data_IF_266750527750
#
_entry.id   IF_266750527750
#
_cell.length_a   1.000
_cell.length_b   1.000
_cell.length_c   1.000
_cell.angle_alpha   90.00
_cell.angle_beta   90.00
_cell.angle_gamma   90.00
#
_symmetry.space_group_name_H-M   'P 1'
#
loop_
_entity.id
_entity.type
_entity.pdbx_description
1 polymer ?
#
# COMPACT_ATOMS: atom_id res chain seq x y z
N UNK A 1 -24.97 43.31 34.99
CA UNK A 1 -23.74 42.65 35.60
C UNK A 1 -23.79 42.00 36.87
N UNK A 2 -23.89 40.90 36.81
CA UNK A 2 -23.15 39.29 37.22
C UNK A 2 -23.68 38.71 37.13
N UNK A 3 -22.41 37.54 36.84
CA UNK A 3 -22.76 36.02 37.03
C UNK A 3 -21.23 35.50 36.91
N UNK A 4 -20.03 35.82 37.55
CA UNK A 4 -19.05 35.03 37.31
C UNK A 4 -19.38 34.11 38.10
N UNK A 5 -18.94 32.73 38.43
CA UNK A 5 -19.20 31.31 38.89
C UNK A 5 -19.33 30.34 37.82
N UNK A 6 -18.03 29.69 37.76
CA UNK A 6 -17.75 28.29 37.03
C UNK A 6 -15.99 28.24 37.12
N UNK A 7 -15.71 28.13 38.31
CA UNK A 7 -14.32 27.32 38.74
C UNK A 7 -14.90 26.00 39.09
N UNK A 8 -13.52 25.00 39.01
CA UNK A 8 -13.97 23.76 39.78
C UNK A 8 -14.89 22.56 39.06
N UNK A 9 -14.50 22.14 38.01
CA UNK A 9 -14.33 20.67 37.68
C UNK A 9 -13.43 19.97 36.44
N UNK A 10 -12.00 20.72 36.93
CA UNK A 10 -10.84 19.87 36.14
C UNK A 10 -9.63 19.38 37.29
N UNK A 11 -10.28 18.10 37.54
CA UNK A 11 -9.78 17.16 37.76
C UNK A 11 -10.61 15.74 38.22
N UNK A 12 -10.06 14.64 38.16
CA UNK A 12 -10.60 13.22 38.11
C UNK A 12 -11.62 13.10 36.97
N UNK A 13 -10.64 12.41 36.35
CA UNK A 13 -10.94 11.11 35.69
C UNK A 13 -9.46 10.85 35.01
N UNK A 14 -7.97 10.33 35.72
CA UNK A 14 -7.34 9.65 35.26
C UNK A 14 -7.35 8.63 35.49
N UNK A 15 -7.70 8.21 33.91
CA UNK A 15 -8.18 6.52 33.94
C UNK A 15 -6.57 5.57 34.40
N UNK A 16 -6.82 4.99 35.15
CA UNK A 16 -6.03 3.77 35.66
C UNK A 16 -5.90 3.03 35.13
N UNK A 17 -4.95 2.58 33.94
CA UNK A 17 -4.59 1.73 32.99
C UNK A 17 -3.97 0.70 33.84
N UNK A 18 -4.44 -0.40 34.10
CA UNK A 18 -3.66 -1.90 34.27
C UNK A 18 -2.83 -2.25 33.60
N UNK A 19 -1.94 -2.14 33.63
CA UNK A 19 -0.69 -2.47 32.52
C UNK A 19 -1.46 -3.81 32.58
N UNK A 20 -2.13 -4.87 31.65
CA UNK A 20 -2.00 -5.85 31.56
C UNK A 20 -0.72 -6.92 31.36
N UNK A 21 -0.49 -7.42 32.67
CA UNK A 21 0.94 -8.11 32.58
C UNK A 21 0.81 -9.53 31.93
N UNK A 22 1.44 -9.81 30.94
CA UNK A 22 1.10 -11.20 30.38
C UNK A 22 2.72 -12.20 30.42
N UNK A 23 1.99 -13.73 30.69
CA UNK A 23 3.22 -14.23 31.69
C UNK A 23 3.13 -15.42 30.19
N UNK A 24 4.64 -15.58 30.08
CA UNK A 24 4.61 -16.57 29.60
C UNK A 24 4.51 -18.21 29.93
N UNK A 25 4.58 -18.46 30.10
CA UNK A 25 3.95 -20.54 30.10
C UNK A 25 4.35 -21.40 29.74
N UNK A 26 5.26 -22.42 30.07
CA UNK A 26 5.49 -23.73 29.55
C UNK A 26 5.09 -24.68 29.72
N UNK A 27 3.91 -25.91 28.68
CA UNK A 27 2.89 -26.72 29.58
C UNK A 27 2.89 -27.50 28.02
N UNK A 28 3.31 -28.27 28.37
CA UNK A 28 3.92 -30.07 28.05
C UNK A 28 4.56 -29.85 26.56
N UNK A 29 5.50 -28.64 26.63
CA UNK A 29 6.65 -28.36 25.76
C UNK A 29 6.14 -26.93 24.53
N UNK A 30 5.03 -26.86 24.89
CA UNK A 30 4.08 -25.31 24.34
C UNK A 30 4.03 -24.33 25.42
N UNK A 31 5.11 -23.49 24.61
CA UNK A 31 4.87 -21.82 25.27
C UNK A 31 3.21 -21.23 24.87
N UNK A 32 2.49 -20.74 25.79
CA UNK A 32 1.75 -19.93 26.18
C UNK A 32 1.82 -19.05 26.72
N UNK A 33 0.97 -18.18 26.52
CA UNK A 33 0.67 -16.43 27.22
C UNK A 33 -0.67 -16.19 27.71
N UNK A 34 -0.69 -16.04 29.12
CA UNK A 34 -1.49 -15.87 30.13
C UNK A 34 -1.79 -14.65 30.36
N UNK A 35 -2.72 -14.53 31.05
CA UNK A 35 -2.82 -12.76 31.68
C UNK A 35 -3.11 -13.15 32.98
N UNK A 36 -2.45 -14.30 33.69
CA UNK A 36 -2.46 -15.22 34.66
C UNK A 36 -0.97 -15.44 35.18
N UNK A 37 -0.21 -15.61 36.34
CA UNK A 37 0.33 -16.21 36.54
C UNK A 37 0.80 -17.49 36.47
N UNK A 38 1.63 -17.94 35.75
CA UNK A 38 1.60 -19.61 35.56
C UNK A 38 2.47 -20.54 36.63
N UNK A 39 1.01 -21.59 37.61
CA UNK A 39 1.84 -22.28 38.41
C UNK A 39 2.55 -22.96 38.16
N UNK A 40 3.67 -22.53 38.63
CA UNK A 40 5.05 -23.57 39.09
C UNK A 40 6.33 -22.80 38.32
N UNK A 41 6.05 -22.22 36.97
CA UNK A 41 7.46 -21.23 36.52
C UNK A 41 6.71 -20.40 35.60
N UNK A 42 6.28 -19.45 35.35
CA UNK A 42 5.98 -17.96 34.95
C UNK A 42 7.17 -17.26 34.87
N UNK A 43 7.73 -17.17 33.13
CA UNK A 43 8.27 -15.94 33.13
C UNK A 43 7.54 -14.50 32.72
N UNK A 44 7.60 -13.18 33.67
CA UNK A 44 7.15 -11.84 33.09
C UNK A 44 7.63 -12.13 31.89
N UNK A 45 6.57 -11.16 30.71
CA UNK A 45 7.02 -10.63 29.11
C UNK A 45 7.12 -9.21 29.35
N UNK A 46 8.37 -9.08 29.05
CA UNK A 46 8.32 -7.48 29.32
C UNK A 46 7.53 -6.98 28.23
N UNK A 47 7.19 -5.57 28.67
CA UNK A 47 6.09 -4.83 28.11
C UNK A 47 6.43 -4.27 26.90
N UNK A 48 7.59 -4.09 26.23
CA UNK A 48 8.33 -3.78 25.11
C UNK A 48 8.23 -4.49 23.83
N UNK A 49 8.16 -5.90 24.32
CA UNK A 49 8.16 -7.36 23.43
C UNK A 49 6.79 -7.61 23.07
N UNK A 50 5.43 -7.12 23.70
CA UNK A 50 4.02 -7.13 23.42
C UNK A 50 3.75 -6.54 22.18
N UNK A 51 4.12 -6.89 20.65
CA UNK A 51 3.61 -5.83 19.87
C UNK A 51 1.82 -5.62 20.06
N UNK A 52 1.68 -4.36 19.87
CA UNK A 52 -0.19 -3.93 20.20
C UNK A 52 -0.59 -4.59 18.97
N UNK A 53 -1.50 -5.99 19.09
CA UNK A 53 -2.20 -7.01 17.88
C UNK A 53 -3.12 -5.88 17.37
N UNK A 54 -2.67 -5.67 16.59
CA UNK A 54 -4.33 -5.06 15.02
C UNK A 54 -5.09 -6.36 14.97
N UNK A 55 -5.81 -6.23 16.62
CA UNK A 55 -7.06 -7.55 16.01
C UNK A 55 -7.97 -7.05 16.70
N UNK A 56 -8.98 -6.26 15.63
CA UNK A 56 -10.35 -5.64 16.18
C UNK A 56 -11.22 -6.37 14.43
N UNK A 57 -11.75 -7.32 15.09
CA UNK A 57 -13.10 -7.91 14.31
C UNK A 57 -12.64 -9.09 13.54
N UNK A 58 -12.48 -10.03 14.28
CA UNK A 58 -12.90 -11.68 13.72
C UNK A 58 -14.08 -11.95 14.41
N UNK A 59 -15.21 -12.74 13.63
CA UNK A 59 -16.19 -13.26 14.53
C UNK A 59 -16.38 -14.42 14.80
N UNK A 60 -16.48 -14.82 16.02
CA UNK A 60 -16.83 -16.27 16.57
C UNK A 60 -16.55 -17.31 16.04
N UNK A 61 -17.26 -17.75 15.04
CA UNK A 61 -17.26 -18.65 14.00
C UNK A 61 -15.53 -19.53 13.67
N UNK A 62 -14.88 -18.52 13.48
CA UNK A 62 -13.38 -18.50 12.64
C UNK A 62 -12.60 -19.48 14.16
N UNK A 63 -12.85 -18.95 15.72
CA UNK A 63 -12.13 -19.82 16.74
C UNK A 63 -12.47 -20.79 16.63
N UNK A 64 -13.55 -21.61 16.19
CA UNK A 64 -13.66 -22.98 16.16
C UNK A 64 -13.32 -23.79 15.23
N UNK A 65 -12.80 -23.46 14.22
CA UNK A 65 -12.10 -24.19 13.32
C UNK A 65 -10.33 -24.43 13.39
N UNK A 66 -9.81 -23.71 14.51
CA UNK A 66 -8.72 -23.70 14.71
C UNK A 66 -8.42 -25.21 15.95
N UNK A 67 -8.77 -25.46 16.26
CA UNK A 67 -9.05 -26.71 17.43
C UNK A 67 -9.82 -28.09 17.18
N UNK A 68 -9.03 -28.64 15.38
CA UNK A 68 -9.43 -29.90 15.08
C UNK A 68 -7.78 -30.28 14.78
N UNK A 69 -7.96 -31.25 14.80
CA UNK A 69 -6.84 -32.42 14.84
C UNK A 69 -6.20 -32.44 13.32
N UNK A 70 -5.03 -32.47 12.86
CA UNK A 70 -4.59 -32.71 11.60
C UNK A 70 -4.65 -33.99 10.92
N UNK A 71 -6.48 -33.91 10.34
CA UNK A 71 -6.81 -35.45 9.25
C UNK A 71 -6.07 -34.78 8.19
N UNK A 72 -5.04 -35.72 7.51
CA UNK A 72 -4.95 -35.80 5.89
C UNK A 72 -4.21 -34.96 4.89
N UNK A 73 -2.88 -35.27 4.41
CA UNK A 73 -2.77 -34.70 3.25
C UNK A 73 -3.75 -34.84 2.49
N UNK A 74 -4.48 -33.87 1.94
CA UNK A 74 -5.25 -33.86 0.76
C UNK A 74 -4.68 -33.50 0.04
N UNK A 75 -4.42 -34.42 -1.40
CA UNK A 75 -4.05 -34.37 -2.62
C UNK A 75 -3.94 -32.72 -3.17
N UNK A 76 -3.41 -32.67 -3.68
CA UNK A 76 -2.94 -30.85 -4.64
C UNK A 76 -4.36 -31.38 -5.81
N UNK A 77 -5.56 -30.71 -5.87
CA UNK A 77 -6.21 -30.17 -6.35
C UNK A 77 -5.38 -29.73 -7.82
N UNK A 78 -5.70 -29.81 -8.52
CA UNK A 78 -5.19 -28.91 -10.03
C UNK A 78 -5.11 -27.82 -9.76
N UNK A 79 -4.32 -26.78 -9.32
CA UNK A 79 -4.58 -25.28 -9.82
C UNK A 79 -4.84 -25.30 -10.91
N UNK A 80 -6.61 -24.52 -10.75
CA UNK A 80 -7.22 -23.89 -11.78
C UNK A 80 -6.62 -22.91 -12.22
N UNK A 81 -6.98 -22.58 -13.95
CA UNK A 81 -6.16 -21.83 -14.35
C UNK A 81 -5.56 -20.14 -13.47
N UNK A 82 -4.76 -19.56 -12.98
CA UNK A 82 -4.53 -18.53 -11.89
C UNK A 82 -5.51 -17.85 -12.17
N UNK A 83 -6.81 -17.35 -11.41
CA UNK A 83 -7.66 -16.39 -11.60
C UNK A 83 -7.08 -14.57 -11.38
N UNK A 84 -7.72 -14.17 -12.25
CA UNK A 84 -7.47 -12.85 -12.22
C UNK A 84 -7.49 -12.37 -10.97
N UNK A 85 -6.29 -11.94 -10.62
CA UNK A 85 -6.86 -11.41 -9.20
C UNK A 85 -6.30 -10.12 -9.16
N UNK A 86 -7.12 -9.56 -8.45
CA UNK A 86 -7.63 -7.97 -8.33
C UNK A 86 -7.87 -7.49 -7.30
N UNK A 87 -6.91 -6.18 -7.29
CA UNK A 87 -7.41 -4.93 -5.32
C UNK A 87 -8.76 -5.44 -4.94
N UNK A 88 -9.47 -5.31 -3.87
CA UNK A 88 -10.43 -5.05 -3.00
C UNK A 88 -10.73 -3.59 -2.88
N UNK A 89 -12.15 -3.48 -2.99
CA UNK A 89 -13.00 -2.32 -2.79
C UNK A 89 -12.05 -1.36 -1.91
N UNK A 90 -11.30 -1.86 -0.63
CA UNK A 90 -10.70 -1.23 0.25
C UNK A 90 -9.86 -0.94 -0.34
N UNK A 91 -9.19 -1.54 -0.52
CA UNK A 91 -7.47 -0.90 -1.24
C UNK A 91 -7.74 0.07 -2.54
N UNK A 92 -9.15 -0.03 -3.29
CA UNK A 92 -9.04 0.79 -4.66
C UNK A 92 -9.36 2.10 -3.75
N UNK A 93 -10.10 2.04 -3.02
CA UNK A 93 -10.67 3.43 -2.30
C UNK A 93 -9.22 3.84 -1.31
N UNK A 94 -8.07 2.99 -1.18
CA UNK A 94 -6.78 4.06 -0.55
C UNK A 94 -6.28 4.06 -1.93
N UNK A 95 -6.24 3.73 -2.85
CA UNK A 95 -5.50 3.74 -4.02
C UNK A 95 -6.02 5.60 -4.37
N UNK A 96 -7.35 5.27 -4.94
CA UNK A 96 -8.00 6.77 -5.42
C UNK A 96 -7.75 7.99 -4.31
N UNK A 97 -8.12 7.55 -3.02
CA UNK A 97 -7.28 9.11 -2.14
C UNK A 97 -6.23 9.20 -2.40
N UNK A 98 -4.97 8.44 -2.53
CA UNK A 98 -3.68 8.55 -2.66
C UNK A 98 -3.64 9.58 -4.07
N UNK A 99 -4.53 8.71 -5.31
CA UNK A 99 -4.01 9.41 -6.53
C UNK A 99 -5.03 10.56 -6.36
N UNK A 100 -5.91 11.24 -5.31
CA UNK A 100 -6.45 12.65 -5.39
C UNK A 100 -5.03 13.63 -4.54
N UNK A 101 -4.51 12.96 -4.15
CA UNK A 101 -3.48 13.82 -3.09
C UNK A 101 -3.01 15.40 -4.00
N UNK A 102 -2.98 16.40 -3.34
CA UNK A 102 -2.80 17.70 -3.73
C UNK A 102 -0.80 17.99 -3.48
N UNK A 103 -0.58 17.22 -2.95
CA UNK A 103 0.97 16.81 -2.42
C UNK A 103 1.77 16.36 -3.31
N UNK A 104 1.40 15.04 -4.30
CA UNK A 104 2.07 14.51 -5.38
C UNK A 104 2.22 15.92 -6.78
N UNK A 105 3.52 15.33 -7.30
CA UNK A 105 3.79 15.83 -8.74
C UNK A 105 2.72 15.89 -9.66
N UNK A 106 2.57 16.09 -11.01
CA UNK A 106 1.80 15.70 -11.95
C UNK A 106 1.67 14.20 -12.47
N UNK A 107 3.12 13.61 -12.37
CA UNK A 107 3.63 12.43 -12.96
C UNK A 107 3.38 11.75 -11.60
N UNK A 108 3.56 11.74 -10.37
CA UNK A 108 3.09 10.33 -9.56
C UNK A 108 1.81 10.78 -9.64
N UNK A 109 1.10 11.43 -9.36
CA UNK A 109 -0.64 11.48 -9.62
C UNK A 109 -1.22 10.78 -10.43
N UNK A 110 -0.69 11.41 -12.16
CA UNK A 110 -1.08 10.49 -13.06
C UNK A 110 -0.88 9.00 -13.27
N UNK A 111 0.58 8.69 -12.29
CA UNK A 111 0.67 7.23 -12.35
C UNK A 111 -0.56 6.23 -11.80
N UNK A 112 -0.47 7.25 -10.42
CA UNK A 112 -1.32 6.46 -9.35
C UNK A 112 -2.81 6.37 -9.99
N UNK A 113 -3.64 7.30 -10.29
CA UNK A 113 -4.62 7.48 -11.17
C UNK A 113 -4.66 6.48 -12.38
N UNK A 114 -3.87 6.20 -13.33
CA UNK A 114 -3.44 5.07 -14.08
C UNK A 114 -3.57 3.44 -13.22
N UNK A 115 -2.73 3.47 -12.16
CA UNK A 115 -3.36 2.05 -10.89
C UNK A 115 -4.38 1.92 -10.74
N UNK A 116 -5.01 3.12 -10.30
CA UNK A 116 -6.52 2.89 -9.67
C UNK A 116 -7.43 2.54 -11.20
N UNK A 117 -7.19 2.95 -12.41
CA UNK A 117 -7.88 2.34 -13.60
C UNK A 117 -8.13 0.96 -13.58
N UNK A 118 -6.68 0.83 -13.70
CA UNK A 118 -6.32 -0.75 -14.41
C UNK A 118 -6.67 -1.50 -12.97
N UNK A 119 -6.67 -1.31 -11.71
CA UNK A 119 -7.71 -1.93 -10.81
C UNK A 119 -8.84 -2.04 -11.09
N UNK A 120 -9.63 -0.77 -11.67
CA UNK A 120 -11.16 -1.23 -12.02
C UNK A 120 -11.68 -1.73 -13.25
N UNK A 121 -10.38 -2.00 -14.32
CA UNK A 121 -10.25 -2.87 -15.48
C UNK A 121 -9.92 -4.55 -15.33
N UNK A 122 -9.33 -4.83 -14.34
CA UNK A 122 -9.39 -5.91 -13.65
C UNK A 122 -10.56 -6.31 -13.18
N UNK A 123 -11.10 -5.45 -12.28
CA UNK A 123 -12.81 -6.39 -11.38
C UNK A 123 -13.17 -6.17 -12.90
N UNK A 124 -13.21 -5.76 -14.06
CA UNK A 124 -14.37 -5.87 -15.08
C UNK A 124 -13.93 -6.94 -15.91
N UNK A 125 -12.77 -7.87 -15.18
CA UNK A 125 -12.06 -9.25 -16.42
C UNK A 125 -11.10 -8.45 -17.14
N UNK A 126 -10.52 -7.72 -17.67
CA UNK A 126 -9.69 -7.15 -18.11
C UNK A 126 -8.68 -7.28 -17.81
N UNK A 127 -7.83 -7.53 -18.69
CA UNK A 127 -5.88 -8.25 -17.94
C UNK A 127 -6.18 -9.27 -17.78
N UNK A 128 -4.87 -9.75 -17.42
CA UNK A 128 -4.42 -11.31 -16.86
C UNK A 128 -3.57 -10.85 -15.25
N UNK A 129 -4.10 -10.57 -14.59
CA UNK A 129 -2.54 -10.56 -13.28
C UNK A 129 -2.97 -11.38 -12.22
N UNK A 130 -1.57 -11.70 -11.82
CA UNK A 130 -1.90 -12.49 -10.64
C UNK A 130 -1.02 -11.21 -9.50
N UNK A 131 -1.44 -12.30 -7.81
CA UNK A 131 -1.01 -11.35 -6.94
C UNK A 131 0.34 -10.85 -6.80
N UNK A 132 1.08 -11.02 -7.67
CA UNK A 132 2.67 -10.67 -7.63
C UNK A 132 2.51 -9.79 -8.84
N UNK A 133 1.59 -9.57 -9.66
CA UNK A 133 1.89 -8.82 -10.36
C UNK A 133 1.21 -7.66 -9.67
N UNK A 134 0.25 -7.64 -9.00
CA UNK A 134 -0.34 -6.40 -8.15
C UNK A 134 0.66 -6.10 -6.78
N UNK A 135 1.64 -7.07 -6.14
CA UNK A 135 2.89 -7.03 -5.78
C UNK A 135 3.81 -5.75 -5.99
N UNK A 136 4.34 -5.45 -7.22
CA UNK A 136 4.98 -5.04 -8.33
C UNK A 136 4.65 -3.33 -8.47
N UNK A 137 3.04 -3.47 -8.62
CA UNK A 137 2.28 -2.27 -8.30
C UNK A 137 2.17 -1.15 -7.38
N UNK A 138 2.52 -1.88 -6.17
CA UNK A 138 2.14 -1.74 -4.82
C UNK A 138 3.39 -1.01 -4.09
N UNK A 139 4.30 -1.98 -4.91
CA UNK A 139 5.95 -1.39 -4.80
C UNK A 139 5.90 -0.06 -5.27
N UNK A 140 5.96 0.17 -6.78
CA UNK A 140 5.75 1.61 -7.25
C UNK A 140 4.68 2.94 -6.67
N UNK A 141 3.99 2.31 -6.28
CA UNK A 141 2.65 2.92 -5.66
C UNK A 141 3.77 3.53 -4.39
N UNK A 142 4.30 2.89 -3.52
CA UNK A 142 5.00 3.08 -2.14
C UNK A 142 5.97 4.18 -2.65
N UNK A 143 6.59 3.78 -3.26
CA UNK A 143 7.72 4.23 -4.04
C UNK A 143 7.32 5.77 -4.15
N UNK A 144 6.68 6.14 -4.56
CA UNK A 144 6.41 7.73 -4.94
C UNK A 144 6.35 8.93 -4.13
N UNK A 145 6.31 8.64 -3.29
CA UNK A 145 6.76 9.27 -1.99
C UNK A 145 7.90 9.27 -1.69
N UNK A 146 8.96 8.42 -2.23
CA UNK A 146 10.43 8.61 -1.77
C UNK A 146 11.18 10.05 -2.43
N UNK A 147 12.29 10.39 -2.12
CA UNK A 147 13.47 11.80 -2.30
C UNK A 147 13.71 11.11 -3.81
N UNK A 148 13.97 10.16 -4.14
CA UNK A 148 15.16 9.71 -5.22
C UNK A 148 14.00 9.66 -6.15
N UNK A 149 14.19 10.72 -7.52
CA UNK A 149 13.65 10.44 -8.77
C UNK A 149 13.50 9.85 -9.92
N UNK A 150 14.87 8.91 -9.48
CA UNK A 150 15.35 8.31 -10.51
C UNK A 150 14.93 6.73 -9.91
N UNK A 151 14.82 6.94 -8.45
CA UNK A 151 14.02 5.61 -7.81
C UNK A 151 12.67 5.26 -8.38
N UNK A 152 12.00 6.73 -8.17
CA UNK A 152 10.83 6.50 -8.43
C UNK A 152 10.32 6.25 -9.80
N UNK A 153 11.12 6.80 -10.97
CA UNK A 153 10.78 6.36 -12.45
C UNK A 153 10.93 5.53 -12.95
N UNK A 154 11.74 4.23 -11.95
CA UNK A 154 12.62 3.01 -12.57
C UNK A 154 11.59 1.83 -11.85
N UNK A 155 10.98 2.73 -10.96
CA UNK A 155 9.63 1.68 -10.24
C UNK A 155 8.45 1.71 -10.98
N UNK A 156 8.07 3.07 -11.27
CA UNK A 156 6.46 3.46 -12.51
C UNK A 156 7.46 2.58 -13.86
N UNK A 157 8.37 2.27 -14.52
CA UNK A 157 8.78 1.37 -15.50
C UNK A 157 8.52 0.05 -15.29
N UNK A 158 9.58 -0.49 -14.08
CA UNK A 158 8.76 -1.74 -13.82
C UNK A 158 7.21 -2.11 -13.60
N UNK A 159 6.64 -1.33 -13.20
CA UNK A 159 4.83 -1.47 -13.00
C UNK A 159 4.67 -1.44 -14.67
N UNK A 160 4.69 -0.35 -15.10
CA UNK A 160 4.37 0.04 -16.60
C UNK A 160 4.49 -1.56 -17.47
N UNK A 161 5.81 -2.33 -17.49
CA UNK A 161 6.41 -3.25 -17.75
C UNK A 161 5.33 -4.45 -17.48
N UNK A 162 5.51 -4.43 -16.13
CA UNK A 162 4.53 -5.59 -15.73
C UNK A 162 3.26 -5.78 -16.18
N UNK A 163 2.41 -4.65 -15.80
CA UNK A 163 1.34 -3.91 -16.43
C UNK A 163 1.01 -4.02 -18.08
N UNK A 164 2.14 -3.89 -18.75
CA UNK A 164 2.19 -4.61 -20.61
C UNK A 164 1.78 -5.67 -20.68
N UNK A 165 2.70 -6.80 -19.77
CA UNK A 165 2.46 -7.82 -20.12
C UNK A 165 1.14 -8.85 -19.66
N UNK A 166 1.13 -7.95 -19.16
CA UNK A 166 -0.52 -8.47 -18.24
C UNK A 166 -2.02 -8.31 -19.07
N UNK A 167 -1.70 -7.30 -20.10
CA UNK A 167 -2.73 -6.90 -20.99
C UNK A 167 -2.41 -6.15 -22.15
N UNK A 168 -2.49 -6.54 -23.02
CA UNK A 168 -1.99 -5.79 -24.46
C UNK A 168 -2.60 -4.66 -24.66
N UNK A 169 -3.95 -4.22 -24.24
CA UNK A 169 -4.73 -3.24 -24.33
C UNK A 169 -4.03 -2.19 -23.79
N UNK A 170 -3.24 -2.20 -22.49
CA UNK A 170 -2.77 -1.67 -21.61
C UNK A 170 -1.31 -1.08 -22.02
N UNK A 171 -0.19 -2.62 -22.93
CA UNK A 171 0.86 -2.42 -23.51
C UNK A 171 0.65 -0.95 -24.44
N UNK A 172 -0.11 -1.09 -25.47
CA UNK A 172 -1.18 -0.17 -26.15
C UNK A 172 -0.95 1.23 -26.36
N UNK A 173 -1.77 1.34 -24.98
CA UNK A 173 -1.49 2.64 -24.27
C UNK A 173 -0.39 3.20 -23.89
N UNK A 174 0.57 2.56 -23.42
CA UNK A 174 1.50 2.98 -22.31
C UNK A 174 2.77 3.13 -23.90
N UNK A 175 3.00 2.47 -25.26
CA UNK A 175 3.35 2.35 -26.00
C UNK A 175 2.80 4.09 -26.76
N UNK A 176 1.70 4.34 -27.21
CA UNK A 176 1.19 5.26 -27.67
C UNK A 176 1.34 6.71 -26.59
N UNK A 177 1.42 6.80 -25.70
CA UNK A 177 1.89 7.53 -24.38
C UNK A 177 3.29 8.04 -24.45
N UNK A 178 3.92 7.03 -24.85
CA UNK A 178 5.44 7.26 -25.08
C UNK A 178 6.16 7.53 -25.92
N UNK A 179 5.19 7.37 -27.04
CA UNK A 179 5.36 7.66 -28.63
C UNK A 179 4.89 9.62 -28.59
N UNK A 180 4.06 9.22 -28.13
CA UNK A 180 3.72 11.27 -27.39
C UNK A 180 5.08 11.52 -27.30
N UNK A 181 5.12 11.76 -26.06
CA UNK A 181 6.13 12.23 -25.10
C UNK A 181 7.71 12.48 -25.62
N UNK A 182 7.48 11.66 -26.14
CA UNK A 182 9.04 11.43 -27.19
C UNK A 182 9.23 12.74 -28.20
N UNK A 183 7.97 12.35 -29.46
CA UNK A 183 7.62 13.65 -30.06
C UNK A 183 8.12 14.92 -29.49
N UNK A 184 6.95 15.33 -28.40
CA UNK A 184 7.19 16.60 -28.12
C UNK A 184 8.38 17.08 -27.36
N UNK A 185 9.18 16.06 -27.09
CA UNK A 185 10.46 16.35 -26.69
C UNK A 185 11.40 16.48 -27.60
N UNK A 186 11.29 15.76 -28.88
CA UNK A 186 11.70 16.34 -30.04
C UNK A 186 11.62 17.43 -30.75
N UNK A 187 10.19 17.78 -30.73
CA UNK A 187 9.50 19.19 -31.09
C UNK A 187 10.09 20.17 -29.78
N UNK A 188 10.65 20.25 -28.67
CA UNK A 188 10.96 21.22 -28.21
C UNK A 188 12.31 21.45 -28.05
N UNK A 189 13.24 19.94 -28.21
CA UNK A 189 14.92 19.88 -29.00
C UNK A 189 14.93 20.84 -30.11
N UNK A 190 14.29 20.54 -30.59
CA UNK A 190 14.02 21.18 -32.28
C UNK A 190 14.00 22.75 -32.10
N UNK A 191 12.95 23.35 -31.13
CA UNK A 191 12.60 25.01 -31.01
C UNK A 191 13.77 25.43 -30.56
N UNK A 192 14.40 24.40 -29.39
CA UNK A 192 15.62 25.45 -28.72
C UNK A 192 16.68 25.58 -29.46
N UNK A 193 17.01 24.49 -30.26
CA UNK A 193 18.32 24.68 -31.50
C UNK A 193 18.04 25.86 -32.47
N UNK A 194 16.56 25.91 -32.97
CA UNK A 194 16.53 27.18 -33.88
C UNK A 194 16.22 28.74 -32.88
N UNK A 195 15.97 28.64 -31.63
CA UNK A 195 16.17 29.99 -30.51
C UNK A 195 17.49 29.88 -30.48
N UNK A 196 18.54 29.34 -30.32
CA UNK A 196 20.21 29.50 -30.00
C UNK A 196 20.99 29.63 -31.51
N UNK A 197 20.04 29.99 -32.54
CA UNK A 197 20.39 30.15 -34.15
C UNK A 197 20.17 31.35 -34.52
N UNK A 198 19.81 32.08 -33.54
CA UNK A 198 18.88 33.81 -34.10
C UNK A 198 20.01 34.58 -33.19
N UNK A 199 21.22 35.12 -34.13
CA UNK A 199 22.69 36.27 -33.87
C UNK A 199 21.81 37.55 -33.59
N UNK A 200 20.36 37.42 -33.84
CA UNK A 200 19.69 39.08 -33.51
C UNK A 200 19.21 39.40 -32.63
N UNK A 201 20.87 40.19 -31.54
CA UNK A 201 20.51 41.05 -30.47
C UNK A 201 22.03 41.66 -30.01
N UNK A 202 22.94 42.05 -31.31
CA UNK A 202 23.90 42.58 -30.85
C UNK A 202 22.71 44.56 -30.55
N UNK A 203 23.72 44.90 -29.22
CA UNK A 203 23.14 46.56 -28.92
C UNK A 203 24.03 47.41 -30.04
N UNK A 204 22.99 47.99 -30.44
CA UNK A 204 23.47 49.04 -31.06
C UNK A 204 23.91 50.01 -29.89
N UNK A 205 25.49 50.47 -29.87
CA UNK A 205 25.57 51.32 -28.79
C UNK A 205 24.80 53.00 -29.19
#
# INVERSE_FOLDING_TARGET
>A
MKQTGLGLVLAMLLSSAAAQQVWKCEVNGQVRFSDKPCPGSGQPVAERSLQPNMAEGLKPEVARAAIAPPAAVAASAPAGPPGNVCPGDSEIRGMETRANSTTLGDRERQFLQDEVRRAWQCRKGQGRYTDADWAISRDAQARQTHTGDRDRRDARLRAEAMHSAADPDEGDRIARRRIAEDRLRERQAGRSLLRGQNPASTPTP
#
